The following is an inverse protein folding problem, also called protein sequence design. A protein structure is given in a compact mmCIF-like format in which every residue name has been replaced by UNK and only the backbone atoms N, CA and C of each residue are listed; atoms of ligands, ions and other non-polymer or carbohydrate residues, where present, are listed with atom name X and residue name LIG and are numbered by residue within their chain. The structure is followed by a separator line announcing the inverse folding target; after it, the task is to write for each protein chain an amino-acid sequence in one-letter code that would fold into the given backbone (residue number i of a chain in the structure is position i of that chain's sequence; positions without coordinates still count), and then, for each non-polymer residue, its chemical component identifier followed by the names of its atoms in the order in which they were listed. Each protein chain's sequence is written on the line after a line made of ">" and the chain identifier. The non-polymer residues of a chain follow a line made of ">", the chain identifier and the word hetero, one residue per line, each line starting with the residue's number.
data_IF_426458737110
#
_entry.id   IF_426458737110
#
_cell.length_a   1.000
_cell.length_b   1.000
_cell.length_c   1.000
_cell.angle_alpha   90.00
_cell.angle_beta   90.00
_cell.angle_gamma   90.00
#
_symmetry.space_group_name_H-M   'P 1'
#
loop_
_entity.id
_entity.type
_entity.pdbx_description
1 polymer ?
#
# COMPACT_ATOMS: atom_id res chain seq x y z
N UNK A 1 -1.22 20.24 17.72
CA UNK A 1 -1.07 18.76 16.56
C UNK A 1 -2.17 18.06 17.72
N UNK A 2 -2.65 17.58 16.27
CA UNK A 2 -3.93 16.19 16.83
C UNK A 2 -3.19 15.30 16.88
N UNK A 3 -3.46 14.42 17.55
CA UNK A 3 -3.28 12.65 17.83
C UNK A 3 -4.08 11.82 16.92
N UNK A 4 -3.43 10.83 16.50
CA UNK A 4 -4.13 9.49 16.06
C UNK A 4 -5.46 9.55 16.46
N UNK A 5 -5.21 9.27 18.24
CA UNK A 5 -6.57 9.10 18.97
C UNK A 5 -7.53 10.21 18.67
N UNK A 6 -7.13 11.65 18.28
CA UNK A 6 -8.24 12.39 18.43
C UNK A 6 -8.79 12.01 16.64
N UNK A 7 -7.89 11.78 15.79
CA UNK A 7 -8.48 11.64 14.26
C UNK A 7 -9.53 10.44 14.56
N UNK A 8 -9.26 9.49 15.35
CA UNK A 8 -10.08 8.36 15.34
C UNK A 8 -11.23 8.44 16.22
N UNK A 9 -11.62 9.55 17.07
CA UNK A 9 -12.82 9.57 18.20
C UNK A 9 -13.15 10.84 16.76
N UNK A 10 -12.96 11.47 15.78
CA UNK A 10 -13.73 12.22 14.82
C UNK A 10 -14.15 11.29 14.33
N UNK A 11 -13.66 10.20 13.64
CA UNK A 11 -13.69 9.71 12.39
C UNK A 11 -14.95 8.66 12.77
N UNK A 12 -15.25 8.05 14.54
CA UNK A 12 -15.66 7.72 15.18
C UNK A 12 -17.62 8.36 15.01
N UNK A 13 -17.21 9.64 14.79
CA UNK A 13 -18.29 10.57 15.22
C UNK A 13 -18.84 11.14 13.65
N UNK A 14 -18.40 10.43 12.67
CA UNK A 14 -19.17 10.73 11.37
C UNK A 14 -20.31 10.06 10.79
N UNK A 15 -21.11 10.63 10.39
CA UNK A 15 -22.88 10.16 9.61
C UNK A 15 -21.66 9.05 8.65
N UNK A 16 -22.81 7.96 8.08
CA UNK A 16 -22.46 6.68 7.71
C UNK A 16 -22.09 7.19 6.16
N UNK A 17 -22.93 8.74 5.41
CA UNK A 17 -22.45 9.00 4.27
C UNK A 17 -20.98 9.43 4.05
N UNK A 18 -20.53 10.29 5.44
CA UNK A 18 -18.88 10.81 5.27
C UNK A 18 -18.20 9.66 6.01
N UNK A 19 -18.53 8.89 6.47
CA UNK A 19 -17.58 7.52 6.88
C UNK A 19 -17.04 7.02 5.46
N UNK A 20 -18.33 6.48 4.89
CA UNK A 20 -18.05 6.16 3.02
C UNK A 20 -16.95 6.52 2.37
N UNK A 21 -17.69 8.15 2.54
CA UNK A 21 -16.79 9.06 2.08
C UNK A 21 -15.15 9.29 2.24
N UNK A 22 -15.04 9.07 3.71
CA UNK A 22 -14.19 9.14 4.17
C UNK A 22 -12.91 7.78 4.07
N UNK A 23 -13.50 6.14 3.72
CA UNK A 23 -12.65 5.35 3.56
C UNK A 23 -12.33 5.46 2.62
N UNK A 24 -13.13 6.13 1.33
CA UNK A 24 -12.77 6.32 0.07
C UNK A 24 -11.59 6.65 -0.42
N UNK A 25 -11.63 7.93 0.43
CA UNK A 25 -10.24 8.58 0.50
C UNK A 25 -8.95 8.07 0.93
N UNK A 26 -9.51 7.19 1.85
CA UNK A 26 -8.46 6.86 2.78
C UNK A 26 -7.67 5.69 2.09
N UNK A 27 -8.08 5.15 1.25
CA UNK A 27 -7.89 3.65 0.39
C UNK A 27 -6.94 4.71 -0.41
N UNK A 28 -7.55 5.46 -1.18
CA UNK A 28 -6.72 6.24 -2.76
C UNK A 28 -5.40 6.82 -1.36
N UNK A 29 -5.59 7.67 -0.51
CA UNK A 29 -4.12 8.26 0.08
C UNK A 29 -3.13 6.80 0.67
N UNK A 30 -3.49 5.88 1.23
CA UNK A 30 -2.99 5.06 1.89
C UNK A 30 -2.08 4.22 0.03
N UNK A 31 -2.73 3.77 -0.80
CA UNK A 31 -2.32 3.33 -1.65
C UNK A 31 -1.37 4.14 -2.60
N UNK A 32 -1.56 5.58 -2.28
CA UNK A 32 -0.57 6.27 -2.85
C UNK A 32 0.67 6.44 -2.19
N UNK A 33 0.92 6.00 -0.54
CA UNK A 33 1.64 5.99 0.01
C UNK A 33 2.46 4.62 -0.35
N UNK A 34 1.73 3.88 -0.78
CA UNK A 34 2.07 2.33 -0.75
C UNK A 34 3.25 2.51 -2.21
N UNK A 35 2.41 2.78 -2.96
CA UNK A 35 3.12 3.20 -4.56
C UNK A 35 4.48 3.91 -4.63
N UNK A 36 4.39 4.87 -3.71
CA UNK A 36 5.85 6.04 -3.40
C UNK A 36 6.97 5.15 -2.65
N UNK A 37 6.55 4.62 -2.21
CA UNK A 37 7.74 3.35 -1.00
C UNK A 37 7.55 2.77 -1.96
N UNK A 38 7.16 1.71 -2.68
CA UNK A 38 7.87 0.95 -4.00
C UNK A 38 8.89 1.71 -4.68
N UNK A 39 8.26 2.78 -5.35
CA UNK A 39 8.49 3.54 -6.21
C UNK A 39 10.75 3.93 -5.81
N UNK A 40 10.44 4.09 -4.33
CA UNK A 40 11.38 4.59 -3.53
C UNK A 40 12.28 3.71 -3.66
N UNK A 41 12.10 2.37 -3.00
CA UNK A 41 12.62 1.03 -2.67
C UNK A 41 13.40 0.47 -4.10
N UNK A 42 12.77 0.50 -5.57
CA UNK A 42 12.69 0.07 -6.52
C UNK A 42 13.87 1.03 -7.08
N UNK A 43 13.68 1.91 -7.19
CA UNK A 43 14.89 3.31 -7.64
C UNK A 43 15.62 3.05 -6.59
N UNK A 44 16.31 2.49 -5.51
CA UNK A 44 17.26 2.40 -4.40
C UNK A 44 17.74 0.57 -4.44
N UNK A 45 17.13 -0.08 -5.41
CA UNK A 45 17.66 -1.10 -5.84
C UNK A 45 17.65 -2.05 -4.97
N UNK A 46 16.44 -2.25 -3.73
CA UNK A 46 16.33 -2.79 -2.97
C UNK A 46 15.89 -4.23 -3.28
N UNK A 47 14.78 -4.17 -4.02
CA UNK A 47 13.69 -5.14 -4.75
C UNK A 47 14.30 -5.26 -5.96
N UNK A 48 15.48 -5.67 -6.07
CA UNK A 48 16.04 -6.23 -7.02
C UNK A 48 16.70 -7.58 -6.64
N UNK A 49 17.02 -7.86 -5.84
CA UNK A 49 17.16 -9.53 -5.09
C UNK A 49 15.83 -10.13 -5.04
N UNK A 50 14.58 -9.33 -5.11
CA UNK A 50 13.39 -10.41 -5.28
C UNK A 50 12.89 -10.67 -6.55
N UNK A 51 13.11 -9.37 -7.51
CA UNK A 51 13.23 -9.50 -8.98
C UNK A 51 14.48 -10.61 -9.83
N UNK A 52 15.23 -10.54 -8.97
CA UNK A 52 16.44 -11.76 -9.26
C UNK A 52 15.95 -13.22 -9.17
N UNK A 53 15.63 -13.20 -8.26
CA UNK A 53 14.83 -14.42 -7.50
C UNK A 53 13.94 -15.20 -8.36
N UNK A 54 12.81 -14.24 -8.78
CA UNK A 54 11.42 -14.17 -9.24
C UNK A 54 11.56 -14.24 -10.96
N UNK A 55 12.78 -14.01 -11.61
CA UNK A 55 13.52 -14.48 -12.88
C UNK A 55 13.86 -15.60 -12.27
N UNK A 56 15.11 -16.20 -11.59
CA UNK A 56 15.45 -17.32 -11.98
C UNK A 56 14.13 -18.48 -11.52
N UNK A 57 13.47 -18.52 -10.40
CA UNK A 57 12.36 -18.99 -10.39
C UNK A 57 12.00 -19.57 -11.70
N UNK A 58 11.23 -18.46 -12.63
CA UNK A 58 10.64 -18.81 -13.75
C UNK A 58 11.34 -19.50 -14.95
N UNK A 59 12.91 -19.07 -15.08
CA UNK A 59 13.52 -20.25 -16.05
C UNK A 59 13.64 -21.19 -15.20
N UNK A 60 13.33 -21.98 -14.12
CA UNK A 60 13.68 -22.89 -13.32
C UNK A 60 12.30 -23.73 -13.83
N UNK A 61 11.09 -23.13 -14.28
CA UNK A 61 10.02 -23.69 -14.55
C UNK A 61 8.99 -24.08 -13.42
N UNK A 62 9.68 -22.87 -12.03
CA UNK A 62 8.83 -23.17 -10.78
C UNK A 62 7.83 -21.85 -10.69
N UNK A 63 7.33 -21.62 -11.77
CA UNK A 63 5.76 -21.32 -11.81
C UNK A 63 4.73 -21.65 -12.05
N UNK A 64 3.30 -20.95 -11.54
CA UNK A 64 2.30 -21.62 -11.97
C UNK A 64 1.12 -19.90 -13.22
N UNK A 65 0.91 -21.10 -13.84
CA UNK A 65 -0.08 -19.81 -14.41
C UNK A 65 -0.85 -18.99 -13.47
N UNK A 66 -1.41 -17.52 -13.89
CA UNK A 66 -1.79 -16.97 -13.25
C UNK A 66 -3.73 -17.24 -13.12
#
# INVERSE_FOLDING_TARGET
>A
MKTAKDIAQAVEQLPLGELARFRAWFEAFDAGSFDMEIERNARAGKLDPLATEAISAYRAGRCRDL
#
